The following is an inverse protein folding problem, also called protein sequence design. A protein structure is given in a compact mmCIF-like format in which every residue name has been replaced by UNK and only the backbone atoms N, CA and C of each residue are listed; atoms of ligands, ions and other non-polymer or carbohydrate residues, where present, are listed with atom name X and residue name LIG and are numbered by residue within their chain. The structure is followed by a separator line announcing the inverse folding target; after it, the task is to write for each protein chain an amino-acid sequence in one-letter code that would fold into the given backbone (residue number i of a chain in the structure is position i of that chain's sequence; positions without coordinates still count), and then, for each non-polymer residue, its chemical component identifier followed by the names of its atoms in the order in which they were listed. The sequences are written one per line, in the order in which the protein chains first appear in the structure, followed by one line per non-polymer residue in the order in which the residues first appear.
data_IF_827325169242
#
_entry.id   IF_827325169242
#
_cell.length_a   1.000
_cell.length_b   1.000
_cell.length_c   1.000
_cell.angle_alpha   90.00
_cell.angle_beta   90.00
_cell.angle_gamma   90.00
#
_symmetry.space_group_name_H-M   'P 1'
#
loop_
_entity.id
_entity.type
_entity.pdbx_description
1 polymer ?
#
# COMPACT_ATOMS: atom_id res chain seq x y z
N UNK A 1 14.61 -30.12 -0.67
CA UNK A 1 13.73 -28.85 0.01
C UNK A 1 12.73 -28.57 -1.36
N UNK A 2 11.68 -28.87 -1.41
CA UNK A 2 10.44 -28.57 -2.94
C UNK A 2 10.70 -26.59 -2.20
N UNK A 3 10.85 -26.08 -3.65
CA UNK A 3 10.87 -24.33 -4.08
C UNK A 3 9.54 -23.86 -3.65
N UNK A 4 9.26 -22.99 -3.06
CA UNK A 4 7.88 -22.74 -3.14
C UNK A 4 7.74 -22.15 -3.91
N UNK A 5 6.27 -22.19 -4.74
CA UNK A 5 6.02 -21.51 -6.58
C UNK A 5 5.06 -20.35 -6.04
N UNK A 6 5.45 -19.48 -6.29
CA UNK A 6 4.59 -18.07 -6.36
C UNK A 6 3.55 -18.06 -6.80
N UNK A 7 2.57 -17.91 -6.29
CA UNK A 7 0.98 -17.92 -7.69
C UNK A 7 1.03 -16.23 -7.32
N UNK A 8 0.14 -16.17 -8.75
CA UNK A 8 0.39 -15.00 -9.15
C UNK A 8 -0.80 -14.09 -9.35
N UNK A 9 -1.33 -12.92 -9.60
CA UNK A 9 -3.04 -12.63 -10.14
C UNK A 9 -2.88 -11.52 -11.30
N UNK A 10 -3.37 -11.72 -12.20
CA UNK A 10 -2.97 -10.12 -13.18
C UNK A 10 -3.86 -9.39 -12.59
N UNK A 11 -3.01 -8.06 -12.87
CA UNK A 11 -3.98 -6.72 -13.06
C UNK A 11 -3.38 -6.11 -13.92
N UNK A 12 -4.25 -4.75 -14.41
CA UNK A 12 -4.03 -3.62 -15.45
C UNK A 12 -3.84 -2.64 -14.59
N UNK A 13 -2.98 -1.57 -16.16
CA UNK A 13 -3.63 0.33 -16.02
C UNK A 13 -3.58 0.51 -16.82
N UNK A 14 -3.15 1.58 -17.16
CA UNK A 14 -3.49 2.34 -18.58
C UNK A 14 -2.24 1.79 -19.87
N UNK A 15 -1.70 1.24 -19.01
CA UNK A 15 -0.64 0.79 -20.39
C UNK A 15 -0.54 -0.99 -20.52
N UNK A 16 -1.56 -1.51 -19.79
CA UNK A 16 -1.22 -2.90 -20.09
C UNK A 16 -1.39 -3.92 -19.03
N UNK A 17 -1.08 -5.11 -18.99
CA UNK A 17 -1.52 -5.91 -17.74
C UNK A 17 -0.07 -6.62 -17.27
N UNK A 18 -0.72 -6.37 -15.98
CA UNK A 18 1.02 -7.27 -15.23
C UNK A 18 0.61 -7.86 -14.20
N UNK A 19 1.22 -9.29 -14.24
CA UNK A 19 1.14 -10.58 -12.84
C UNK A 19 1.99 -9.46 -11.67
N UNK A 20 1.22 -9.55 -10.41
CA UNK A 20 1.19 -8.88 -9.53
C UNK A 20 1.43 -10.69 -8.65
N UNK A 21 2.05 -11.01 -7.52
CA UNK A 21 1.87 -12.10 -6.71
C UNK A 21 0.80 -11.54 -5.90
N UNK A 22 -0.09 -13.08 -5.68
CA UNK A 22 -1.22 -13.01 -5.42
C UNK A 22 -1.59 -12.49 -4.17
N UNK A 23 -0.86 -12.97 -3.30
CA UNK A 23 -1.08 -12.61 -1.97
C UNK A 23 -0.37 -11.42 -1.30
N UNK A 24 0.01 -10.35 -2.24
CA UNK A 24 0.34 -8.75 -1.57
C UNK A 24 -0.67 -7.86 -1.49
N UNK A 25 -0.37 -6.85 -0.71
CA UNK A 25 -1.21 -5.97 -0.59
C UNK A 25 -1.30 -4.28 -2.15
N UNK A 26 0.22 -4.54 -1.85
CA UNK A 26 0.43 -3.92 -3.28
C UNK A 26 -0.64 -4.32 -4.76
N UNK A 27 -0.77 -2.76 -5.61
CA UNK A 27 -0.89 -3.26 -6.70
C UNK A 27 -0.17 -3.02 -7.52
N UNK A 28 -0.49 -3.16 -8.89
CA UNK A 28 0.34 -2.90 -10.96
C UNK A 28 0.83 -1.60 -10.51
N UNK A 29 0.28 -0.73 -10.22
CA UNK A 29 1.19 0.92 -9.89
C UNK A 29 2.08 0.79 -9.29
N UNK A 30 1.97 0.34 -8.26
CA UNK A 30 3.28 0.19 -7.15
C UNK A 30 4.66 -0.71 -7.61
N UNK A 31 3.73 -1.98 -8.13
CA UNK A 31 4.91 -3.05 -8.60
C UNK A 31 5.85 -2.01 -10.00
N UNK A 32 4.43 -1.28 -11.38
CA UNK A 32 5.77 -0.62 -12.03
C UNK A 32 6.74 0.44 -11.57
N UNK A 33 6.19 0.97 -10.24
CA UNK A 33 6.91 2.18 -10.05
C UNK A 33 8.36 1.66 -9.27
N UNK A 34 8.53 0.66 -8.96
CA UNK A 34 9.23 -0.32 -7.77
C UNK A 34 10.10 -0.96 -8.74
N UNK A 35 9.72 -1.06 -9.95
CA UNK A 35 10.62 -1.77 -10.99
C UNK A 35 11.12 -0.88 -12.60
N UNK A 36 10.58 0.91 -12.02
CA UNK A 36 11.00 1.25 -13.23
C UNK A 36 12.14 2.46 -12.11
N UNK A 37 12.22 2.80 -10.80
CA UNK A 37 12.94 3.40 -10.06
C UNK A 37 13.72 2.86 -9.18
N UNK A 38 14.38 2.35 -9.59
CA UNK A 38 15.74 1.58 -9.10
C UNK A 38 16.78 2.79 -8.68
N UNK A 39 16.65 3.61 -7.73
CA UNK A 39 17.56 4.61 -7.67
C UNK A 39 17.98 4.10 -6.18
N UNK A 40 18.01 4.36 -5.25
CA UNK A 40 18.67 4.06 -3.65
C UNK A 40 18.53 2.19 -3.52
N UNK A 41 17.71 1.85 -3.97
CA UNK A 41 17.44 0.42 -3.48
C UNK A 41 17.17 0.13 -2.03
N UNK A 42 16.60 1.35 -1.65
CA UNK A 42 15.95 1.38 -0.12
C UNK A 42 14.32 1.62 -0.50
N UNK A 43 13.64 1.40 1.10
CA UNK A 43 12.26 1.65 0.86
C UNK A 43 11.56 2.67 1.82
N UNK A 44 10.75 3.00 1.64
CA UNK A 44 10.39 4.01 2.61
C UNK A 44 10.64 4.28 4.21
N UNK A 45 10.71 5.16 5.26
CA UNK A 45 11.20 4.95 6.28
C UNK A 45 9.77 4.83 6.98
N UNK A 46 9.80 3.90 8.07
CA UNK A 46 8.41 3.40 8.84
C UNK A 46 8.03 4.28 9.48
N UNK A 47 8.71 5.99 9.92
CA UNK A 47 7.54 6.77 10.12
C UNK A 47 7.28 7.77 9.61
N UNK A 48 7.90 7.47 8.16
CA UNK A 48 7.00 8.31 7.04
C UNK A 48 5.61 7.44 6.60
N UNK A 49 5.72 6.12 6.93
CA UNK A 49 4.54 4.92 6.72
C UNK A 49 3.41 5.59 7.58
N UNK A 50 3.89 5.41 8.82
CA UNK A 50 2.93 5.58 10.17
C UNK A 50 2.42 6.68 10.41
N UNK A 51 3.55 7.99 9.60
CA UNK A 51 2.93 9.26 9.72
C UNK A 51 1.36 9.33 8.42
N UNK A 52 1.71 8.84 7.50
CA UNK A 52 0.82 8.68 6.24
C UNK A 52 -0.54 8.05 6.88
N UNK A 53 -0.22 6.78 7.30
CA UNK A 53 -1.36 6.33 8.07
C UNK A 53 -2.14 7.02 9.10
N UNK A 54 -1.70 7.79 9.77
CA UNK A 54 -2.16 8.41 10.94
C UNK A 54 -3.08 9.85 9.40
N UNK A 55 -2.63 10.41 9.05
CA UNK A 55 -3.09 11.32 7.99
C UNK A 55 -4.57 10.74 7.57
N UNK A 56 -4.16 9.47 7.33
CA UNK A 56 -5.50 8.88 6.42
C UNK A 56 -6.54 8.65 7.27
N UNK A 57 -6.09 8.30 8.22
CA UNK A 57 -6.86 7.73 9.47
C UNK A 57 -7.92 8.99 10.26
N UNK A 58 -7.44 9.91 9.97
CA UNK A 58 -7.54 11.40 10.57
C UNK A 58 -8.84 11.70 10.01
N UNK A 59 -8.39 11.97 8.15
CA UNK A 59 -9.24 11.94 7.14
C UNK A 59 -10.46 11.37 7.11
N UNK A 60 -10.48 9.67 7.07
CA UNK A 60 -12.01 8.74 7.45
C UNK A 60 -12.27 9.19 8.20
N UNK A 61 -11.66 10.04 9.46
CA UNK A 61 -12.47 10.21 10.82
C UNK A 61 -13.18 11.37 10.68
N UNK A 62 -12.71 12.35 10.09
CA UNK A 62 -13.44 13.33 9.38
C UNK A 62 -14.61 13.31 8.49
N UNK A 63 -14.17 12.80 7.54
CA UNK A 63 -15.16 12.37 6.32
C UNK A 63 -16.27 11.48 6.69
N UNK A 64 -16.30 10.78 7.57
CA UNK A 64 -17.29 10.02 8.75
C UNK A 64 -18.41 11.06 8.84
N UNK A 65 -17.59 11.96 9.81
CA UNK A 65 -18.29 13.08 10.60
C UNK A 65 -18.82 13.68 9.62
N UNK A 66 -18.39 14.76 8.50
CA UNK A 66 -19.13 15.52 7.65
C UNK A 66 -20.09 15.00 6.96
N UNK A 67 -20.56 13.72 7.19
CA UNK A 67 -21.45 12.95 5.92
C UNK A 67 -21.01 12.47 4.70
N UNK A 68 -19.59 12.60 4.29
CA UNK A 68 -18.91 12.03 3.39
C UNK A 68 -18.56 10.83 2.85
N UNK A 69 -18.20 10.21 4.35
CA UNK A 69 -18.09 8.80 4.10
C UNK A 69 -19.13 7.81 4.96
N UNK A 70 -19.34 6.57 4.64
CA UNK A 70 -20.12 5.38 5.15
C UNK A 70 -19.47 4.88 6.11
N UNK A 71 -20.05 4.77 7.83
CA UNK A 71 -19.21 4.49 8.82
C UNK A 71 -18.90 2.98 8.86
N UNK A 72 -19.19 2.50 7.91
CA UNK A 72 -18.66 0.44 7.77
C UNK A 72 -17.25 0.87 6.86
N UNK A 73 -17.20 1.58 5.96
CA UNK A 73 -15.87 1.99 5.37
C UNK A 73 -15.16 2.78 6.40
N UNK A 74 -15.86 3.84 6.65
CA UNK A 74 -14.83 4.72 7.44
C UNK A 74 -14.20 3.89 8.70
N UNK A 75 -14.93 2.70 9.32
CA UNK A 75 -14.15 1.99 10.10
C UNK A 75 -13.17 0.82 9.55
N UNK A 76 -13.31 0.68 8.80
CA UNK A 76 -12.26 -0.01 8.04
C UNK A 76 -11.29 0.54 7.56
N UNK A 77 -10.76 1.75 7.18
CA UNK A 77 -9.95 2.23 7.10
C UNK A 77 -9.52 2.71 7.91
N UNK A 78 -10.05 2.97 9.27
CA UNK A 78 -9.23 3.33 10.45
C UNK A 78 -8.32 1.99 11.34
N UNK A 79 -9.25 0.97 11.28
CA UNK A 79 -8.52 -0.23 11.70
C UNK A 79 -7.47 -0.69 10.53
N UNK A 80 -7.07 -0.16 8.98
CA UNK A 80 -6.18 -0.73 8.19
C UNK A 80 -5.23 0.52 8.76
N UNK A 81 -5.35 1.43 9.08
CA UNK A 81 -4.48 2.47 9.25
C UNK A 81 -3.92 2.01 10.87
N UNK A 82 -4.72 1.60 12.05
CA UNK A 82 -3.80 1.20 13.16
C UNK A 82 -2.97 0.28 13.14
N UNK A 83 -3.39 -1.01 11.75
CA UNK A 83 -2.12 -2.19 11.52
C UNK A 83 -1.29 -1.63 11.22
N UNK A 84 -0.99 -0.59 9.96
CA UNK A 84 0.10 -0.51 9.47
C UNK A 84 0.75 0.27 10.68
N UNK A 85 0.40 1.39 11.60
CA UNK A 85 0.74 2.41 12.57
C UNK A 85 1.52 1.59 13.37
N UNK A 86 0.87 -0.04 14.04
CA UNK A 86 1.79 -0.74 14.60
C UNK A 86 2.92 -1.28 13.90
N UNK A 87 3.04 -1.26 13.17
CA UNK A 87 4.23 -2.01 12.38
C UNK A 87 3.99 -3.20 11.11
N UNK A 88 2.78 -3.24 10.92
CA UNK A 88 2.03 -4.50 10.58
C UNK A 88 1.98 -3.95 8.60
N UNK A 89 2.50 -4.86 7.68
CA UNK A 89 2.38 -4.53 6.31
C UNK A 89 3.13 -3.32 5.74
N UNK A 90 4.04 -3.10 6.57
CA UNK A 90 5.13 -2.19 6.02
C UNK A 90 5.75 -2.79 4.41
N UNK A 91 6.12 -3.83 4.43
CA UNK A 91 6.61 -4.46 3.38
C UNK A 91 6.02 -4.87 2.36
N UNK A 92 4.50 -4.18 1.95
CA UNK A 92 4.29 -3.84 1.27
C UNK A 92 4.02 -2.12 0.19
N UNK A 93 5.23 -1.76 1.21
CA UNK A 93 5.10 -0.15 0.60
C UNK A 93 6.75 -0.02 -0.06
N UNK A 94 6.60 -0.62 -1.41
CA UNK A 94 8.22 -1.54 -2.18
C UNK A 94 8.35 -0.42 -2.95
N UNK A 95 7.87 0.87 -3.06
CA UNK A 95 8.60 1.72 -3.59
C UNK A 95 9.87 2.90 -3.17
N UNK A 96 10.93 3.31 -4.34
CA UNK A 96 11.73 3.71 -3.76
C UNK A 96 11.41 5.41 -3.18
N UNK A 97 12.50 5.87 -1.73
CA UNK A 97 12.06 6.79 -1.03
C UNK A 97 11.93 8.44 -1.58
N UNK A 98 12.75 8.37 -3.12
CA UNK A 98 13.31 9.40 -3.35
C UNK A 98 12.34 9.50 -4.86
N UNK A 99 11.81 8.13 -5.44
CA UNK A 99 11.24 8.96 -6.92
C UNK A 99 10.24 7.85 -7.01
N UNK A 100 9.19 7.92 -7.12
CA UNK A 100 8.07 7.01 -8.12
C UNK A 100 7.16 6.69 -6.40
N UNK A 101 6.81 6.90 -5.55
CA UNK A 101 6.21 6.65 -4.60
C UNK A 101 5.13 8.12 -3.75
#
# INVERSE_FOLDING_TARGET
MAAVKTVYRSEHDSIGERSVPKDVYYGVQSLRAAENFHITGLTMHPEIINSIAEIKKASAITNYEIGLLDKRVADAIVRACDEIAAGKLHEAFIVDPIQGG
#
